data_IF_145066299530
#
_entry.id   IF_145066299530
#
_cell.length_a   1.000
_cell.length_b   1.000
_cell.length_c   1.000
_cell.angle_alpha   90.00
_cell.angle_beta   90.00
_cell.angle_gamma   90.00
#
_symmetry.space_group_name_H-M   'P 1'
#
loop_
_entity.id
_entity.type
_entity.pdbx_description
1 polymer ?
#
# COMPACT_ATOMS: atom_id res chain seq x y z
N UNK A 1 -3.77 7.43 26.41
CA UNK A 1 -3.58 6.63 25.26
C UNK A 1 -4.92 6.89 24.68
N UNK A 2 -6.35 6.81 25.09
CA UNK A 2 -7.40 7.05 24.01
C UNK A 2 -7.88 8.31 23.52
N UNK A 3 -7.34 8.95 24.37
CA UNK A 3 -7.54 10.49 24.22
C UNK A 3 -6.86 11.20 22.89
N UNK A 4 -5.59 10.42 22.82
CA UNK A 4 -4.38 10.78 21.96
C UNK A 4 -4.59 9.88 20.52
N UNK A 5 -5.17 8.95 20.66
CA UNK A 5 -5.49 8.02 19.62
C UNK A 5 -7.17 8.79 18.71
N UNK A 6 -8.06 8.99 19.72
CA UNK A 6 -9.32 10.07 19.38
C UNK A 6 -8.75 11.50 18.69
N UNK A 7 -8.06 11.99 18.85
CA UNK A 7 -7.39 13.16 18.34
C UNK A 7 -6.78 13.11 16.98
N UNK A 8 -5.73 12.04 17.02
CA UNK A 8 -5.20 11.31 15.73
C UNK A 8 -6.41 11.30 14.26
N UNK A 9 -6.98 10.44 15.01
CA UNK A 9 -8.58 10.48 14.09
C UNK A 9 -9.32 11.31 13.50
N UNK A 10 -9.84 11.78 14.19
CA UNK A 10 -10.32 13.24 13.79
C UNK A 10 -9.70 14.20 13.40
N UNK A 11 -8.30 14.24 13.95
CA UNK A 11 -7.52 15.10 12.65
C UNK A 11 -7.44 14.65 11.06
N UNK A 12 -7.20 13.42 11.15
CA UNK A 12 -7.19 12.68 9.99
C UNK A 12 -8.24 12.69 8.92
N UNK A 13 -9.20 12.17 9.76
CA UNK A 13 -10.49 12.34 8.88
C UNK A 13 -11.35 13.92 9.16
N UNK A 14 -10.85 14.53 9.19
CA UNK A 14 -11.31 15.97 9.21
C UNK A 14 -11.42 16.54 7.58
N UNK A 15 -12.36 17.13 7.36
CA UNK A 15 -12.85 17.64 5.99
C UNK A 15 -11.69 18.45 4.77
N UNK A 16 -10.63 18.67 5.55
CA UNK A 16 -9.58 18.77 4.67
C UNK A 16 -8.67 17.81 3.98
N UNK A 17 -8.31 16.83 4.72
CA UNK A 17 -7.74 15.66 4.47
C UNK A 17 -8.40 14.88 3.76
N UNK A 18 -9.87 14.68 4.38
CA UNK A 18 -10.87 13.63 3.26
C UNK A 18 -11.05 14.47 2.07
N UNK A 19 -10.78 15.59 1.50
CA UNK A 19 -11.46 15.92 0.21
C UNK A 19 -10.63 15.78 -0.57
N UNK A 20 -9.05 15.89 -0.21
CA UNK A 20 -7.65 15.63 -0.70
C UNK A 20 -7.71 14.11 -1.30
N UNK A 21 -8.19 13.50 -0.05
CA UNK A 21 -8.24 11.68 -0.02
C UNK A 21 -8.62 11.39 -1.26
N UNK A 22 -9.98 11.97 -1.27
CA UNK A 22 -11.15 11.69 -2.52
C UNK A 22 -10.45 12.16 -3.80
N UNK A 23 -10.58 13.67 -3.79
CA UNK A 23 -9.71 14.03 -5.21
C UNK A 23 -8.56 13.07 -6.01
N UNK A 24 -7.73 12.32 -5.14
CA UNK A 24 -6.19 11.79 -5.08
C UNK A 24 -6.49 10.48 -5.46
N UNK A 25 -7.76 10.12 -4.75
CA UNK A 25 -8.03 8.20 -4.93
C UNK A 25 -9.43 8.25 -5.87
N UNK A 26 -10.25 9.08 -5.93
CA UNK A 26 -11.24 9.22 -7.00
C UNK A 26 -10.90 8.93 -8.70
N UNK A 27 -10.17 9.23 -9.28
CA UNK A 27 -9.40 9.42 -9.97
C UNK A 27 -8.68 7.98 -10.46
N UNK A 28 -8.10 7.62 -9.89
CA UNK A 28 -7.03 6.04 -9.12
C UNK A 28 -8.34 4.83 -9.40
N UNK A 29 -9.42 5.29 -9.07
CA UNK A 29 -10.35 4.31 -8.57
C UNK A 29 -11.19 4.00 -9.96
N UNK A 30 -11.23 5.06 -10.89
CA UNK A 30 -11.87 5.37 -12.36
C UNK A 30 -11.16 4.82 -13.36
N UNK A 31 -9.83 5.10 -12.99
CA UNK A 31 -8.75 4.47 -14.13
C UNK A 31 -8.43 3.11 -13.81
N UNK A 32 -8.85 2.41 -12.65
CA UNK A 32 -8.76 1.14 -12.42
C UNK A 32 -9.90 0.65 -13.24
N UNK A 33 -11.30 0.85 -12.53
CA UNK A 33 -12.47 0.56 -13.47
C UNK A 33 -12.20 0.47 -15.04
N UNK A 34 -11.27 1.63 -15.41
CA UNK A 34 -11.58 1.83 -17.14
C UNK A 34 -10.58 0.74 -17.50
N UNK A 35 -9.64 0.52 -16.86
CA UNK A 35 -8.87 -0.89 -17.59
C UNK A 35 -9.37 -1.99 -17.45
N UNK A 36 -10.23 -2.15 -16.73
CA UNK A 36 -11.03 -3.47 -16.93
C UNK A 36 -12.13 -3.49 -18.14
N UNK A 37 -12.48 -2.11 -18.22
CA UNK A 37 -13.16 -2.67 -19.79
C UNK A 37 -12.69 -2.41 -21.03
N UNK A 38 -11.40 -1.98 -20.76
CA UNK A 38 -10.64 -1.85 -22.26
C UNK A 38 -10.18 -3.34 -22.46
N UNK A 39 -10.91 -4.03 -23.76
CA UNK A 39 -10.19 -5.12 -24.02
C UNK A 39 -8.69 -4.81 -24.18
N UNK A 40 -7.73 -5.04 -23.72
CA UNK A 40 -6.35 -5.43 -24.21
C UNK A 40 -6.13 -6.70 -25.42
N UNK A 41 -6.05 -6.08 -26.57
CA UNK A 41 -6.09 -6.88 -27.51
C UNK A 41 -4.70 -7.11 -28.14
N UNK A 42 -3.84 -8.37 -27.53
CA UNK A 42 -2.23 -8.68 -27.88
C UNK A 42 -2.01 -9.64 -28.35
N UNK A 43 -1.52 -9.65 -29.57
CA UNK A 43 -1.90 -11.07 -30.56
C UNK A 43 -3.01 -11.49 -31.24
N UNK A 44 -3.70 -10.68 -31.37
CA UNK A 44 -5.46 -11.01 -31.59
C UNK A 44 -6.36 -11.74 -30.70
N UNK A 45 -5.72 -12.11 -29.35
CA UNK A 45 -6.32 -12.53 -28.33
C UNK A 45 -7.29 -11.65 -27.77
N UNK A 46 -8.33 -11.63 -27.11
CA UNK A 46 -8.64 -10.27 -25.98
C UNK A 46 -8.56 -11.26 -25.10
N UNK A 47 -7.67 -10.40 -23.93
CA UNK A 47 -7.36 -10.63 -22.46
C UNK A 47 -8.56 -9.92 -21.93
N UNK A 48 -9.43 -10.79 -21.05
CA UNK A 48 -10.36 -10.49 -20.17
C UNK A 48 -9.21 -10.09 -18.71
N UNK A 49 -9.34 -8.96 -18.51
CA UNK A 49 -8.68 -8.81 -16.92
C UNK A 49 -9.51 -9.27 -15.99
N UNK A 50 -8.84 -9.85 -15.31
CA UNK A 50 -9.88 -10.70 -14.10
C UNK A 50 -9.75 -10.02 -13.20
N UNK A 51 -10.81 -9.87 -12.12
CA UNK A 51 -11.14 -9.41 -10.92
C UNK A 51 -9.48 -9.09 -10.00
N UNK A 52 -8.79 -10.13 -9.57
CA UNK A 52 -7.96 -11.25 -9.29
C UNK A 52 -6.98 -9.69 -10.11
N UNK A 53 -6.16 -9.83 -11.32
CA UNK A 53 -5.18 -8.67 -11.61
C UNK A 53 -5.65 -7.32 -11.18
N UNK A 54 -7.28 -6.44 -11.40
CA UNK A 54 -7.08 -5.84 -11.03
C UNK A 54 -6.89 -5.11 -9.27
N UNK A 55 -7.40 -6.73 -8.42
CA UNK A 55 -6.85 -6.39 -7.04
C UNK A 55 -5.79 -6.38 -6.96
N UNK A 56 -4.41 -6.75 -7.49
CA UNK A 56 -2.92 -6.38 -7.86
C UNK A 56 -3.21 -5.06 -8.34
N UNK A 57 -3.50 -4.81 -9.60
CA UNK A 57 -3.00 -3.09 -9.18
C UNK A 57 -3.70 -2.00 -8.58
N UNK A 58 -4.54 -2.44 -7.76
CA UNK A 58 -5.50 -1.78 -6.91
C UNK A 58 -4.26 -1.98 -5.52
N UNK A 59 -3.52 -3.00 -5.18
CA UNK A 59 -2.99 -3.12 -3.87
C UNK A 59 -1.66 -2.40 -4.03
N UNK A 60 -1.15 -2.04 -5.30
CA UNK A 60 0.06 -1.27 -5.74
C UNK A 60 -0.29 0.52 -5.38
N UNK A 61 -1.89 0.56 -5.60
CA UNK A 61 -2.47 2.34 -5.54
C UNK A 61 -1.79 2.70 -3.82
N UNK A 62 -1.63 1.44 -2.84
CA UNK A 62 -1.39 1.61 -1.02
C UNK A 62 0.38 2.43 -1.06
N UNK A 63 1.17 2.25 -2.36
CA UNK A 63 2.44 3.00 -2.46
C UNK A 63 1.95 4.32 -2.52
N UNK A 64 1.02 4.85 -3.28
CA UNK A 64 0.78 6.32 -3.10
C UNK A 64 0.23 7.14 -1.83
N UNK A 65 -0.81 6.19 -0.92
CA UNK A 65 -0.91 6.13 0.33
C UNK A 65 0.17 6.49 1.18
N UNK A 66 0.69 5.83 1.41
CA UNK A 66 2.14 5.40 2.13
C UNK A 66 3.00 6.67 1.53
N UNK A 67 3.17 7.23 0.55
CA UNK A 67 3.83 8.49 0.15
C UNK A 67 3.50 9.62 0.90
N UNK A 68 2.13 9.51 0.55
CA UNK A 68 1.65 10.80 0.75
C UNK A 68 1.28 10.88 2.47
N UNK A 69 1.07 9.84 2.61
CA UNK A 69 0.94 10.30 4.13
C UNK A 69 2.64 10.45 4.57
N UNK A 70 3.53 9.94 4.72
CA UNK A 70 4.95 9.88 5.02
C UNK A 70 5.13 11.69 4.56
N UNK A 71 4.76 12.42 3.54
CA UNK A 71 4.67 13.64 3.35
C UNK A 71 3.74 14.51 3.69
N UNK A 72 2.60 14.29 4.27
CA UNK A 72 2.36 14.95 5.64
C UNK A 72 2.68 14.84 7.00
N UNK A 73 3.19 13.51 7.08
CA UNK A 73 4.17 13.50 8.93
C UNK A 73 4.98 14.03 8.73
N UNK A 74 6.05 14.16 7.16
CA UNK A 74 7.64 14.94 7.22
C UNK A 74 7.31 16.28 7.49
N UNK A 75 6.13 17.01 7.03
CA UNK A 75 5.80 18.58 6.54
C UNK A 75 5.48 18.75 7.92
N UNK A 76 4.59 18.13 8.79
CA UNK A 76 3.33 18.59 9.96
C UNK A 76 4.39 18.69 11.34
N UNK A 77 4.67 19.49 11.65
CA UNK A 77 5.41 19.78 12.81
C UNK A 77 4.49 19.07 14.14
N UNK A 78 3.67 18.07 13.77
CA UNK A 78 2.19 17.73 14.72
C UNK A 78 2.53 16.48 15.66
N UNK A 79 3.60 15.74 14.18
CA UNK A 79 4.18 14.08 14.68
C UNK A 79 5.29 14.68 16.28
N UNK A 80 5.31 16.24 16.29
CA UNK A 80 6.05 16.41 17.24
C UNK A 80 5.36 17.04 18.33
N UNK A 81 4.35 17.67 18.09
CA UNK A 81 2.74 17.64 19.06
C UNK A 81 2.51 16.30 20.04
N UNK A 82 2.53 15.47 18.60
CA UNK A 82 1.77 14.17 19.65
C UNK A 82 2.86 13.25 20.53
N UNK A 83 3.89 13.69 20.07
CA UNK A 83 5.34 13.51 21.16
C UNK A 83 5.20 13.73 22.54
N UNK A 84 5.10 15.25 21.96
CA UNK A 84 5.25 16.60 23.68
C UNK A 84 3.96 15.90 24.52
N UNK A 85 2.64 15.35 23.61
CA UNK A 85 1.72 14.87 24.72
C UNK A 85 1.89 13.76 25.03
N UNK A 86 2.29 13.00 24.46
CA UNK A 86 2.49 11.50 25.28
C UNK A 86 3.23 11.13 26.33
N UNK A 87 4.25 11.85 25.94
CA UNK A 87 5.72 11.97 26.87
C UNK A 87 6.55 10.68 26.51
N UNK A 88 6.08 10.10 25.60
CA UNK A 88 6.72 8.65 25.19
C UNK A 88 6.79 8.44 23.90
N UNK A 89 8.18 8.31 22.91
CA UNK A 89 8.21 8.36 21.53
C UNK A 89 8.03 7.00 21.03
N UNK A 90 8.16 5.87 21.46
CA UNK A 90 7.73 4.66 21.30
C UNK A 90 5.99 4.64 21.13
N UNK A 91 5.78 5.00 22.14
CA UNK A 91 3.95 5.42 22.21
C UNK A 91 3.48 5.82 21.15
N UNK A 92 3.69 7.21 20.95
CA UNK A 92 2.94 8.10 19.86
C UNK A 92 3.98 7.59 18.21
N UNK A 93 4.62 7.20 18.20
CA UNK A 93 5.46 6.66 17.04
C UNK A 93 4.27 5.39 16.70
N UNK A 94 4.22 3.97 17.73
CA UNK A 94 3.08 3.25 17.58
C UNK A 94 1.50 3.71 17.39
N UNK A 95 1.23 4.90 17.71
CA UNK A 95 -0.49 5.04 17.67
C UNK A 95 -0.21 6.01 16.01
N UNK A 96 0.48 6.73 15.92
CA UNK A 96 0.56 6.90 14.74
C UNK A 96 0.72 5.90 13.64
N UNK A 97 1.44 4.81 13.62
CA UNK A 97 1.60 4.18 13.10
C UNK A 97 0.51 3.22 12.59
N UNK A 98 -0.26 3.10 13.96
CA UNK A 98 -1.62 2.36 14.13
C UNK A 98 -2.45 2.92 13.27
N UNK A 99 -2.35 4.31 13.30
CA UNK A 99 -3.55 5.02 12.70
C UNK A 99 -3.17 4.86 10.98
N UNK A 100 -2.03 5.60 11.05
CA UNK A 100 -1.74 5.04 9.21
C UNK A 100 -2.29 3.76 8.63
N UNK A 101 -2.26 2.81 9.22
CA UNK A 101 -2.26 1.34 9.29
C UNK A 101 -4.00 0.92 8.77
N UNK A 102 -4.88 1.46 9.96
CA UNK A 102 -6.09 1.31 9.81
C UNK A 102 -7.04 2.29 8.45
N UNK A 103 -6.02 3.20 8.02
CA UNK A 103 -6.31 4.20 7.20
C UNK A 103 -6.40 3.20 5.38
N UNK A 104 -4.89 2.48 5.39
CA UNK A 104 -4.77 1.88 4.68
C UNK A 104 -5.83 0.63 4.37
N UNK A 105 -6.36 0.11 5.33
CA UNK A 105 -7.03 -1.07 5.69
C UNK A 105 -8.33 -0.27 4.90
N UNK A 106 -8.89 0.16 5.50
CA UNK A 106 -10.30 0.97 5.44
C UNK A 106 -9.99 1.65 3.49
N UNK A 107 -9.10 2.34 3.53
CA UNK A 107 -9.21 2.18 2.17
C UNK A 107 -8.76 1.34 1.08
N UNK A 108 -8.55 0.52 1.07
CA UNK A 108 -8.18 -0.74 0.34
C UNK A 108 -9.63 -1.90 -0.07
N UNK A 109 -10.26 -1.86 1.43
CA UNK A 109 -11.48 -2.06 1.71
C UNK A 109 -12.69 -1.55 0.68
N UNK A 110 -12.25 -0.16 0.53
CA UNK A 110 -13.50 0.42 0.02
C UNK A 110 -13.40 -0.18 -1.96
N UNK A 111 -11.41 0.24 -1.60
CA UNK A 111 -11.29 -0.32 -2.93
C UNK A 111 -11.82 -1.78 -3.67
N UNK A 112 -11.37 -2.25 -2.98
CA UNK A 112 -12.23 -4.10 -3.21
C UNK A 112 -13.75 -3.70 -3.17
N UNK A 113 -14.71 -3.09 -2.63
CA UNK A 113 -16.10 -3.03 -2.54
C UNK A 113 -16.36 -2.70 -3.70
N UNK A 114 -15.68 -1.75 -4.32
CA UNK A 114 -15.75 -0.90 -5.33
C UNK A 114 -15.72 -1.68 -6.90
N UNK A 115 -14.66 -2.48 -6.91
CA UNK A 115 -14.29 -3.03 -7.98
C UNK A 115 -15.46 -4.15 -7.81
N UNK A 116 -15.43 -4.98 -6.62
CA UNK A 116 -16.60 -6.25 -6.34
C UNK A 116 -17.83 -5.68 -7.12
N UNK A 117 -18.46 -4.75 -7.01
CA UNK A 117 -19.73 -4.12 -7.77
C UNK A 117 -19.66 -4.07 -8.44
N UNK A 118 -18.38 -3.54 -9.34
CA UNK A 118 -18.21 -3.21 -10.63
C UNK A 118 -18.29 -4.59 -11.72
N UNK A 119 -17.29 -5.52 -11.11
CA UNK A 119 -17.27 -6.53 -12.03
C UNK A 119 -18.73 -7.62 -12.28
N UNK A 120 -19.50 -7.26 -10.76
CA UNK A 120 -20.92 -7.56 -11.03
C UNK A 120 -21.75 -6.95 -11.67
N UNK A 121 -21.55 -5.60 -12.30
CA UNK A 121 -22.51 -5.22 -13.05
C UNK A 121 -21.70 -5.65 -14.92
N UNK A 122 -20.85 -6.32 -14.63
CA UNK A 122 -20.20 -6.30 -16.01
C UNK A 122 -20.29 -7.49 -16.42
N UNK A 123 -21.49 -8.69 -15.63
CA UNK A 123 -21.92 -9.61 -15.01
C UNK A 123 -20.62 -10.98 -15.62
N UNK A 124 -19.51 -10.50 -15.08
CA UNK A 124 -18.03 -11.17 -14.88
C UNK A 124 -18.41 -12.14 -13.63
N UNK A 125 -18.07 -13.23 -13.94
CA UNK A 125 -18.10 -14.29 -12.76
C UNK A 125 -16.88 -14.18 -11.88
N UNK A 126 -17.25 -13.60 -10.34
CA UNK A 126 -16.34 -12.69 -9.65
C UNK A 126 -16.11 -14.35 -7.80
N UNK A 127 -15.14 -14.87 -8.57
CA UNK A 127 -14.73 -16.18 -7.84
C UNK A 127 -13.88 -15.48 -6.81
N UNK A 128 -14.61 -14.53 -6.10
CA UNK A 128 -13.44 -13.99 -5.03
C UNK A 128 -13.61 -14.34 -3.82
N UNK A 129 -12.52 -15.11 -3.19
CA UNK A 129 -12.44 -16.13 -2.27
C UNK A 129 -12.11 -15.20 -0.99
N UNK A 130 -12.66 -14.84 0.22
CA UNK A 130 -12.73 -14.35 1.40
C UNK A 130 -10.95 -14.35 1.67
N UNK A 131 -10.25 -15.69 1.27
CA UNK A 131 -8.68 -15.65 1.53
C UNK A 131 -7.86 -14.40 0.36
N UNK A 132 -8.54 -14.15 -0.82
CA UNK A 132 -7.91 -13.40 -2.02
C UNK A 132 -8.34 -12.19 -1.68
N UNK A 133 -9.46 -11.60 -1.18
CA UNK A 133 -9.62 -10.38 0.09
C UNK A 133 -8.64 -10.44 1.42
N UNK A 134 -8.38 -11.17 2.17
CA UNK A 134 -7.15 -11.20 2.93
C UNK A 134 -5.85 -10.79 2.21
N UNK A 135 -5.58 -11.74 1.89
CA UNK A 135 -4.39 -11.50 0.41
C UNK A 135 -4.21 -9.55 -0.11
N UNK A 136 -4.78 -9.96 -0.73
CA UNK A 136 -4.98 -8.23 -1.07
C UNK A 136 -4.95 -7.77 0.14
N UNK A 137 -5.33 -7.41 1.04
CA UNK A 137 -5.37 -6.38 2.54
C UNK A 137 -4.28 -6.14 2.78
N UNK A 138 -3.39 -7.66 2.82
CA UNK A 138 -2.20 -7.96 3.57
C UNK A 138 -0.76 -7.51 2.61
N UNK A 139 -1.16 -7.35 1.13
CA UNK A 139 -0.11 -6.69 0.08
C UNK A 139 -0.35 -5.34 0.05
N UNK A 140 -1.78 -4.68 0.36
CA UNK A 140 -1.82 -3.53 0.27
C UNK A 140 -0.79 -2.77 1.46
N UNK A 141 -1.51 -3.52 2.71
CA UNK A 141 -0.41 -3.07 3.79
C UNK A 141 1.47 -3.17 3.97
N UNK A 142 1.38 -4.09 2.88
CA UNK A 142 3.19 -4.11 2.64
C UNK A 142 3.48 -2.99 1.66
N UNK A 143 2.99 -2.83 0.78
CA UNK A 143 2.96 -1.27 -0.23
C UNK A 143 3.25 -0.25 0.82
N UNK A 144 2.20 -0.24 1.25
CA UNK A 144 1.97 1.08 2.12
C UNK A 144 3.66 1.36 3.05
N UNK A 145 3.88 0.40 4.00
CA UNK A 145 5.01 0.47 4.66
C UNK A 145 5.85 0.21 4.15
N UNK A 146 6.78 0.05 2.69
CA UNK A 146 7.51 0.32 2.28
C UNK A 146 7.53 1.62 1.29
N UNK A 147 6.68 2.01 0.77
CA UNK A 147 6.62 3.34 0.60
C UNK A 147 6.31 4.87 1.80
N UNK A 148 5.71 3.77 2.87
CA UNK A 148 6.28 4.80 3.88
C UNK A 148 7.76 4.87 4.80
N UNK A 149 7.87 4.02 4.54
CA UNK A 149 9.97 3.59 5.65
C UNK A 149 10.38 4.17 4.02
N UNK A 150 10.11 3.96 2.89
CA UNK A 150 10.96 4.89 2.22
C UNK A 150 11.29 6.12 1.96
N UNK A 151 9.79 6.62 2.15
CA UNK A 151 9.60 7.99 2.28
C UNK A 151 10.16 8.42 3.51
N UNK A 152 10.04 8.32 4.44
CA UNK A 152 11.31 8.66 5.51
C UNK A 152 12.53 8.25 5.21
N UNK A 153 12.66 7.28 4.95
CA UNK A 153 14.15 7.62 4.81
C UNK A 153 15.13 8.50 3.90
N UNK A 154 14.38 8.71 2.83
CA UNK A 154 15.31 9.47 1.80
C UNK A 154 14.44 11.06 1.77
N UNK A 155 13.72 10.77 2.95
CA UNK A 155 12.98 12.70 2.96
C UNK A 155 12.26 12.74 1.92
N UNK A 156 12.35 12.29 1.30
CA UNK A 156 11.92 12.65 -0.56
C UNK A 156 10.23 11.35 -1.32
N UNK A 157 9.09 11.92 -0.51
CA UNK A 157 8.03 11.22 -0.92
C UNK A 157 7.89 10.90 -2.54
N UNK A 158 8.44 12.09 -3.06
CA UNK A 158 8.48 11.34 -4.66
C UNK A 158 9.41 11.23 -5.19
N UNK A 159 10.64 10.66 -4.46
CA UNK A 159 11.93 9.72 -4.69
C UNK A 159 11.42 8.03 -4.74
N UNK A 160 10.68 8.22 -3.62
CA UNK A 160 10.10 6.63 -3.23
C UNK A 160 9.17 6.33 -3.92
N UNK A 161 8.26 7.21 -4.51
CA UNK A 161 7.57 6.99 -5.55
C UNK A 161 7.91 6.37 -6.73
N UNK A 162 8.88 7.33 -7.27
CA UNK A 162 9.74 7.14 -8.59
C UNK A 162 10.34 5.71 -8.22
N UNK A 163 10.93 5.54 -7.29
CA UNK A 163 11.92 4.13 -7.03
C UNK A 163 10.81 2.84 -7.16
N UNK A 164 9.59 3.17 -6.28
CA UNK A 164 8.69 2.17 -6.40
C UNK A 164 7.75 1.54 -7.61
N UNK A 165 7.50 2.32 -8.25
CA UNK A 165 7.04 2.55 -9.38
C UNK A 165 8.14 2.19 -11.02
N UNK A 166 9.45 2.53 -10.51
CA UNK A 166 10.55 2.26 -11.67
C UNK A 166 11.09 1.06 -11.61
N UNK A 167 10.91 0.89 -10.30
CA UNK A 167 12.21 -1.02 -10.21
C UNK A 167 11.41 -2.13 -10.45
N UNK A 168 10.47 -2.08 -10.99
CA UNK A 168 9.72 -3.60 -11.93
C UNK A 168 10.01 -3.24 -13.09
N UNK A 169 9.83 -1.58 -13.12
CA UNK A 169 9.94 -1.71 -14.90
C UNK A 169 11.35 -1.74 -15.30
N UNK A 170 12.51 -1.21 -14.43
CA UNK A 170 13.70 -1.32 -15.08
C UNK A 170 14.32 -2.29 -14.76
N UNK A 171 14.93 -2.40 -13.08
CA UNK A 171 15.33 -3.82 -12.49
C UNK A 171 14.81 -5.20 -12.28
N UNK A 172 13.61 -5.26 -12.82
CA UNK A 172 13.40 -6.51 -12.86
C UNK A 172 13.48 -6.98 -14.31
N UNK A 173 13.30 -7.05 -15.05
CA UNK A 173 14.63 -7.44 -16.25
C UNK A 173 15.31 -7.27 -16.13
N UNK A 174 16.17 -7.02 -15.68
CA UNK A 174 17.41 -6.91 -15.26
C UNK A 174 18.14 -7.91 -14.46
N UNK A 175 17.50 -8.11 -13.35
CA UNK A 175 17.65 -9.23 -12.30
C UNK A 175 17.10 -10.76 -12.92
N UNK A 176 16.22 -10.77 -13.76
CA UNK A 176 15.49 -12.24 -14.27
C UNK A 176 16.74 -12.77 -15.24
N UNK A 177 17.54 -11.84 -15.94
CA UNK A 177 18.50 -12.08 -16.44
C UNK A 177 19.62 -12.78 -16.23
N UNK A 178 19.77 -12.25 -14.62
CA UNK A 178 20.96 -11.84 -14.16
C UNK A 178 21.41 -13.34 -12.91
N UNK A 179 19.90 -13.11 -12.86
CA UNK A 179 19.62 -14.24 -11.40
C UNK A 179 17.89 -14.84 -11.26
N UNK A 180 17.58 -15.08 -12.59
CA UNK A 180 15.80 -15.55 -12.26
C UNK A 180 15.13 -16.24 -11.19
N UNK A 181 15.87 -17.29 -10.60
CA UNK A 181 15.46 -17.57 -9.52
C UNK A 181 14.87 -16.42 -8.18
N UNK A 182 15.99 -15.92 -8.54
CA UNK A 182 15.56 -14.56 -7.15
C UNK A 182 14.42 -14.01 -7.70
N UNK A 183 13.85 -13.14 -8.92
CA UNK A 183 12.73 -12.87 -9.12
C UNK A 183 11.37 -13.11 -8.58
N UNK A 184 11.74 -14.04 -8.22
CA UNK A 184 9.89 -14.98 -7.76
C UNK A 184 10.02 -14.66 -6.35
N UNK A 185 11.14 -13.98 -5.52
CA UNK A 185 11.04 -13.55 -4.26
C UNK A 185 11.11 -12.43 -3.79
N UNK A 186 11.08 -11.56 -5.18
CA UNK A 186 11.32 -10.16 -4.73
C UNK A 186 9.56 -9.65 -4.52
N UNK A 187 9.52 -8.38 -3.54
CA UNK A 187 8.39 -8.23 -2.84
C UNK A 187 7.07 -7.93 -3.71
N UNK A 188 7.07 -7.29 -4.61
CA UNK A 188 5.71 -6.99 -5.38
C UNK A 188 5.58 -8.21 -6.02
N UNK A 189 6.76 -9.21 -6.86
CA UNK A 189 6.37 -10.66 -7.39
C UNK A 189 5.65 -11.25 -6.27
N UNK A 190 5.72 -11.77 -4.98
CA UNK A 190 5.39 -12.06 -3.93
C UNK A 190 4.27 -11.98 -3.98
N UNK A 191 3.44 -10.26 -3.68
CA UNK A 191 2.46 -10.08 -3.71
C UNK A 191 1.60 -10.36 -4.52
N UNK A 192 1.97 -9.91 -5.81
CA UNK A 192 1.54 -10.89 -7.30
C UNK A 192 0.53 -12.35 -7.09
N UNK A 193 1.58 -12.99 -6.70
CA UNK A 193 1.56 -14.34 -6.83
C UNK A 193 0.13 -14.67 -5.44
N UNK A 194 0.59 -14.10 -4.50
CA UNK A 194 0.09 -14.00 -3.15
C UNK A 194 -1.67 -13.96 -3.75
N UNK A 195 -1.73 -12.89 -4.44
CA UNK A 195 -3.20 -12.58 -4.65
C UNK A 195 -3.73 -13.00 -5.89
N UNK A 196 -2.95 -13.63 -6.95
CA UNK A 196 -3.36 -14.78 -7.62
C UNK A 196 -3.61 -15.97 -7.39
N UNK A 197 -3.12 -16.00 -6.23
CA UNK A 197 -3.15 -18.08 -5.38
C UNK A 197 -2.40 -18.76 -5.76
N UNK A 198 -0.98 -18.06 -6.42
CA UNK A 198 -0.08 -18.95 -7.11
C UNK A 198 1.16 -19.35 -6.28
N UNK A 199 0.96 -18.29 -5.07
CA UNK A 199 2.09 -17.96 -3.99
C UNK A 199 2.59 -19.94 -3.62
N UNK A 200 4.27 -20.14 -3.43
CA UNK A 200 4.43 -21.22 -2.78
C UNK A 200 4.60 -20.97 -1.27
N UNK A 201 5.15 -21.54 -0.69
CA UNK A 201 5.50 -22.18 1.16
C UNK A 201 6.21 -21.28 1.42
N UNK A 202 7.59 -21.52 0.59
CA UNK A 202 8.61 -21.05 1.05
C UNK A 202 8.43 -19.42 0.46
N UNK A 203 8.05 -18.74 -0.30
CA UNK A 203 7.44 -17.36 -0.95
C UNK A 203 6.61 -16.76 0.51
N UNK A 204 5.36 -17.65 1.28
CA UNK A 204 4.59 -16.90 2.27
C UNK A 204 5.70 -17.05 2.95
N UNK A 205 6.95 -17.67 3.74
CA UNK A 205 8.12 -17.70 4.73
C UNK A 205 8.75 -16.33 4.34
N UNK A 206 9.13 -15.98 3.36
CA UNK A 206 9.91 -14.74 3.04
C UNK A 206 9.04 -13.31 2.95
N UNK A 207 7.52 -13.17 2.15
CA UNK A 207 6.43 -12.80 2.77
C UNK A 207 6.44 -12.32 4.00
N UNK A 208 6.61 -12.83 5.11
CA UNK A 208 6.01 -13.05 6.13
C UNK A 208 7.34 -12.35 7.12
N UNK A 209 8.74 -12.39 6.62
CA UNK A 209 9.65 -12.07 7.06
C UNK A 209 10.04 -10.65 6.50
N UNK A 210 9.54 -10.36 5.06
CA UNK A 210 9.61 -9.25 4.82
C UNK A 210 8.32 -7.80 5.44
N UNK A 211 7.30 -8.48 5.91
CA UNK A 211 6.28 -8.02 6.24
C UNK A 211 7.03 -7.62 7.74
N UNK A 212 7.30 -8.58 8.44
CA UNK A 212 8.17 -7.90 9.65
C UNK A 212 8.95 -6.76 9.94
N UNK A 213 10.20 -7.06 8.70
CA UNK A 213 11.09 -6.49 8.90
C UNK A 213 10.51 -5.00 8.44
N UNK A 214 9.76 -4.90 7.40
CA UNK A 214 8.94 -3.30 6.73
C UNK A 214 8.12 -2.82 8.21
N UNK A 215 7.80 -3.35 9.30
CA UNK A 215 6.91 -2.72 10.19
C UNK A 215 8.06 -2.73 11.21
N UNK A 216 9.03 -3.07 11.25
CA UNK A 216 9.97 -2.73 12.33
C UNK A 216 10.87 -1.76 11.45
N UNK A 217 11.83 -2.17 10.70
CA UNK A 217 11.99 -0.80 10.25
C UNK A 217 11.17 0.73 9.95
N UNK A 218 10.23 0.93 9.58
CA UNK A 218 9.13 1.80 9.96
C UNK A 218 9.48 2.87 11.15
N UNK A 219 9.40 1.83 12.26
CA UNK A 219 8.57 1.70 13.74
C UNK A 219 9.85 2.80 14.47
N UNK A 220 11.35 1.98 14.05
CA UNK A 220 12.24 2.53 14.20
C UNK A 220 12.67 4.12 13.21
N UNK A 221 12.27 4.09 12.36
CA UNK A 221 12.62 5.51 11.65
C UNK A 221 11.60 6.63 12.35
N UNK A 222 10.15 5.86 12.30
CA UNK A 222 9.08 6.75 13.19
C UNK A 222 10.03 7.24 14.70
N UNK A 223 10.82 6.36 15.12
CA UNK A 223 11.17 6.68 16.60
C UNK A 223 12.23 7.77 16.15
N UNK A 224 13.62 7.63 15.76
CA UNK A 224 14.40 7.86 15.20
C UNK A 224 13.97 9.37 15.04
N UNK A 225 12.97 9.53 13.89
CA UNK A 225 12.99 11.47 13.19
C UNK A 225 12.07 11.91 14.56
N UNK A 226 11.76 11.49 15.75
CA UNK A 226 11.31 12.12 16.89
C UNK A 226 12.50 13.32 17.75
N UNK A 227 13.79 12.43 17.33
CA UNK A 227 14.83 12.36 17.95
C UNK A 227 15.58 13.60 17.40
N UNK A 228 15.08 14.22 16.25
CA UNK A 228 15.82 15.43 15.81
C UNK A 228 15.49 16.40 16.13
N UNK A 229 16.41 17.65 16.76
CA UNK A 229 16.46 19.03 16.91
C UNK A 229 15.53 19.47 18.09
#
# INVERSE_FOLDING_TARGET
>A
MASLFRSLIVKKYSLKPVKFQIALHLPLIVFVCLLSVLPVTINDTILNISLKQDLVFASMLSVGIGCVNAFVDLQSHETKLVYLVSGKRTLSSMSILFVELCDVVLQSTLYFIVLHIWFHFLSIENGVSLAVFSFYLIGSIQYFLVSYFLSYFFKSPMGSLAILLLFPILLQPFIERVAEPLTSYLFYNIITDTILGRISYLQLCVYAMELVFSLGATLYLLIRNQEVK
#
